data_IF_506409683945
#
_entry.id   IF_506409683945
#
_cell.length_a   1.000
_cell.length_b   1.000
_cell.length_c   1.000
_cell.angle_alpha   90.00
_cell.angle_beta   90.00
_cell.angle_gamma   90.00
#
_symmetry.space_group_name_H-M   'P 1'
#
loop_
_entity.id
_entity.type
_entity.pdbx_description
1 polymer ?
#
# COMPACT_ATOMS: atom_id res chain seq x y z
N UNK A 1 -44.12 -38.70 12.64
CA UNK A 1 -42.42 -39.09 12.92
C UNK A 1 -42.04 -39.42 11.49
N UNK A 2 -40.79 -38.23 11.23
CA UNK A 2 -40.04 -38.38 9.64
C UNK A 2 -38.89 -38.81 10.21
N UNK A 3 -37.46 -39.79 9.91
CA UNK A 3 -36.44 -39.88 10.05
C UNK A 3 -35.05 -39.46 9.08
N UNK A 4 -34.58 -38.83 10.71
CA UNK A 4 -33.41 -37.98 9.82
C UNK A 4 -32.01 -38.47 9.20
N UNK A 5 -32.42 -38.24 7.70
CA UNK A 5 -31.83 -38.07 6.37
C UNK A 5 -30.51 -37.05 6.57
N UNK A 6 -29.93 -36.82 6.85
CA UNK A 6 -28.75 -36.13 7.39
C UNK A 6 -27.46 -36.63 7.84
N UNK A 7 -27.11 -37.96 7.82
CA UNK A 7 -26.03 -38.30 8.75
C UNK A 7 -25.06 -39.13 7.07
N UNK A 8 -25.52 -39.23 6.09
CA UNK A 8 -25.13 -39.79 5.08
C UNK A 8 -24.05 -38.60 4.39
N UNK A 9 -24.62 -37.45 3.95
CA UNK A 9 -24.18 -36.48 3.23
C UNK A 9 -22.77 -35.92 4.00
N UNK A 10 -22.29 -35.57 5.00
CA UNK A 10 -20.89 -34.92 5.91
C UNK A 10 -20.03 -36.00 5.84
N UNK A 11 -20.65 -37.63 5.61
CA UNK A 11 -18.93 -38.55 5.87
C UNK A 11 -18.69 -38.67 4.20
N UNK A 12 -19.02 -37.77 2.98
CA UNK A 12 -18.58 -38.09 2.08
C UNK A 12 -17.48 -36.84 1.24
N UNK A 13 -17.83 -35.62 2.19
CA UNK A 13 -16.85 -34.51 1.86
C UNK A 13 -15.62 -34.97 2.43
N UNK A 14 -15.61 -35.48 3.76
CA UNK A 14 -13.97 -35.49 4.40
C UNK A 14 -12.88 -36.56 3.96
N UNK A 15 -13.28 -37.77 2.59
CA UNK A 15 -12.39 -38.33 2.23
C UNK A 15 -11.60 -38.00 0.97
N UNK A 16 -11.21 -37.09 0.56
CA UNK A 16 -10.90 -36.22 -0.76
C UNK A 16 -9.46 -35.28 0.13
N UNK A 17 -9.21 -35.11 0.92
CA UNK A 17 -7.89 -34.44 1.31
C UNK A 17 -6.41 -35.16 1.04
N UNK A 18 -6.76 -35.92 0.11
CA UNK A 18 -5.57 -36.21 -0.58
C UNK A 18 -4.53 -35.02 -0.69
N UNK A 19 -2.90 -34.77 -0.36
CA UNK A 19 -2.29 -33.92 -0.17
C UNK A 19 -1.99 -33.39 -1.41
N UNK A 20 -2.74 -32.29 -2.22
CA UNK A 20 -2.37 -31.95 -3.64
C UNK A 20 -1.00 -30.87 -3.08
N UNK A 21 -0.13 -31.15 -3.10
CA UNK A 21 1.08 -30.47 -2.67
C UNK A 21 0.62 -29.49 -3.96
N UNK A 22 -0.04 -28.52 -3.80
CA UNK A 22 -0.34 -26.85 -4.84
C UNK A 22 1.38 -26.13 -4.69
N UNK A 23 2.32 -26.97 -5.35
CA UNK A 23 3.33 -25.89 -5.69
C UNK A 23 2.80 -24.88 -6.49
N UNK A 24 2.57 -23.84 -6.29
CA UNK A 24 2.28 -22.14 -6.43
C UNK A 24 3.32 -22.18 -6.79
N UNK A 25 3.72 -22.10 -8.12
CA UNK A 25 4.73 -21.80 -9.07
C UNK A 25 4.94 -20.46 -8.52
N UNK A 26 6.18 -19.98 -7.75
CA UNK A 26 5.90 -18.49 -7.30
C UNK A 26 6.44 -17.85 -8.62
N UNK A 27 5.42 -17.04 -9.22
CA UNK A 27 5.30 -16.30 -10.29
C UNK A 27 6.70 -15.35 -10.07
N UNK A 28 7.36 -15.15 -11.37
CA UNK A 28 8.70 -14.24 -11.11
C UNK A 28 8.13 -12.98 -10.80
N UNK A 29 8.74 -12.11 -9.88
CA UNK A 29 8.57 -10.77 -9.44
C UNK A 29 8.18 -9.90 -10.92
N UNK A 30 7.36 -9.05 -10.92
CA UNK A 30 6.79 -8.40 -11.63
C UNK A 30 8.35 -7.41 -12.45
N UNK A 31 8.17 -6.99 -13.84
CA UNK A 31 9.64 -6.44 -13.97
C UNK A 31 9.59 -4.94 -13.57
N UNK A 32 10.34 -4.57 -12.71
CA UNK A 32 10.40 -2.91 -12.94
C UNK A 32 9.75 -1.89 -13.71
N UNK A 33 8.78 -1.56 -13.39
CA UNK A 33 8.11 -0.10 -14.30
C UNK A 33 9.12 1.03 -14.28
N UNK A 34 9.20 1.82 -15.24
CA UNK A 34 9.90 2.73 -15.25
C UNK A 34 8.83 4.10 -14.10
N UNK A 35 10.10 4.55 -13.55
CA UNK A 35 9.20 5.52 -12.24
C UNK A 35 9.36 7.16 -13.20
N UNK A 36 8.28 7.65 -13.60
CA UNK A 36 8.73 8.72 -13.82
C UNK A 36 8.35 10.25 -13.10
N UNK A 37 9.15 10.79 -12.62
CA UNK A 37 9.77 11.42 -11.81
C UNK A 37 9.69 12.89 -12.31
N UNK A 38 9.07 13.50 -11.58
CA UNK A 38 8.43 15.11 -11.84
C UNK A 38 10.02 16.42 -11.76
N UNK A 39 10.47 17.17 -12.30
CA UNK A 39 11.29 17.92 -12.87
C UNK A 39 11.34 18.81 -11.49
N UNK A 40 10.71 19.24 -10.64
CA UNK A 40 10.50 20.46 -9.62
C UNK A 40 9.72 19.39 -8.27
N UNK A 41 10.50 19.60 -7.08
CA UNK A 41 10.30 18.68 -5.96
C UNK A 41 10.89 19.16 -4.73
N UNK A 42 10.36 20.25 -4.10
CA UNK A 42 10.44 21.36 -2.77
C UNK A 42 11.37 20.64 -1.68
N UNK A 43 12.33 21.18 -1.36
CA UNK A 43 13.10 20.54 -0.15
C UNK A 43 12.07 21.16 1.20
N UNK A 44 12.48 20.11 2.07
CA UNK A 44 11.75 20.14 3.16
C UNK A 44 12.75 20.16 4.21
N UNK A 45 11.78 20.63 5.45
CA UNK A 45 12.63 21.18 6.56
C UNK A 45 12.14 19.94 7.60
N UNK A 46 13.51 19.39 8.26
CA UNK A 46 12.24 18.30 9.19
C UNK A 46 12.16 19.35 10.32
N UNK A 47 11.41 19.35 11.19
CA UNK A 47 10.50 19.22 12.80
C UNK A 47 10.86 17.79 13.70
N UNK A 48 11.12 18.33 14.61
CA UNK A 48 11.05 17.45 15.50
C UNK A 48 10.04 16.96 16.17
N UNK A 49 8.80 17.71 15.63
CA UNK A 49 7.57 17.30 16.85
C UNK A 49 6.65 15.77 16.22
N UNK A 50 7.55 14.86 15.32
CA UNK A 50 6.57 13.93 14.32
C UNK A 50 6.93 13.18 14.91
N UNK A 51 5.69 12.43 15.20
CA UNK A 51 5.44 10.93 15.87
C UNK A 51 5.88 9.97 14.42
N UNK A 52 6.89 9.28 15.16
CA UNK A 52 7.91 8.21 13.97
C UNK A 52 6.93 7.21 14.03
N UNK A 53 6.69 7.24 12.32
CA UNK A 53 6.07 6.02 11.78
C UNK A 53 7.18 4.81 10.97
N UNK A 54 7.07 3.85 11.45
CA UNK A 54 8.90 3.40 10.34
C UNK A 54 8.18 2.58 9.22
N UNK A 55 7.35 2.12 8.68
CA UNK A 55 6.36 1.63 8.12
C UNK A 55 6.71 1.89 6.65
N UNK A 56 6.65 0.73 5.68
CA UNK A 56 7.18 1.03 4.25
C UNK A 56 5.60 1.27 3.63
N UNK A 57 5.23 1.97 2.98
CA UNK A 57 3.76 2.17 1.97
C UNK A 57 3.84 2.50 0.74
N UNK A 58 3.24 2.16 -0.22
CA UNK A 58 3.33 2.06 -1.26
C UNK A 58 1.96 3.62 -1.64
N UNK A 59 2.70 4.55 -2.70
CA UNK A 59 1.79 5.69 -2.76
C UNK A 59 1.53 6.01 -4.47
N UNK A 60 0.13 5.75 -4.40
CA UNK A 60 -0.33 6.23 -5.81
C UNK A 60 -0.82 7.36 -5.64
N UNK A 61 -0.59 8.11 -6.49
CA UNK A 61 -0.85 9.62 -6.75
C UNK A 61 -0.75 10.29 -8.14
N UNK A 62 -1.37 11.38 -8.36
CA UNK A 62 -1.48 11.99 -10.00
C UNK A 62 -0.88 13.27 -9.21
N UNK A 63 0.35 13.22 -10.53
CA UNK A 63 1.03 14.74 -10.49
C UNK A 63 0.27 16.06 -10.98
N UNK A 64 0.73 17.02 -11.02
CA UNK A 64 0.02 18.31 -11.58
C UNK A 64 -0.18 18.22 -12.76
N UNK A 65 0.91 17.30 -13.71
CA UNK A 65 0.62 17.21 -15.02
C UNK A 65 -1.18 16.28 -15.64
N UNK A 66 -1.47 15.96 -14.61
CA UNK A 66 -2.12 14.51 -14.68
C UNK A 66 -1.43 13.05 -14.94
N UNK A 67 -0.58 12.87 -14.45
CA UNK A 67 0.07 11.74 -14.61
C UNK A 67 0.10 10.89 -13.45
N UNK A 68 0.19 9.59 -13.56
CA UNK A 68 -0.11 8.51 -12.35
C UNK A 68 1.46 7.97 -12.07
N UNK A 69 1.54 8.33 -10.98
CA UNK A 69 2.72 7.94 -10.27
C UNK A 69 2.72 6.59 -9.17
N UNK A 70 3.41 6.05 -9.12
CA UNK A 70 3.59 4.61 -7.63
C UNK A 70 4.96 4.89 -7.48
N UNK A 71 4.98 5.28 -5.95
CA UNK A 71 5.95 5.14 -5.86
C UNK A 71 6.29 4.54 -4.03
N UNK A 72 7.40 4.22 -3.56
CA UNK A 72 7.88 3.32 -2.24
C UNK A 72 8.21 4.40 -1.59
N UNK A 73 7.40 4.37 -0.18
CA UNK A 73 7.79 5.41 0.81
C UNK A 73 7.85 5.11 2.18
N UNK A 74 9.22 5.55 2.84
CA UNK A 74 8.86 4.66 4.59
C UNK A 74 8.32 6.30 4.83
N UNK A 75 7.22 6.33 5.27
CA UNK A 75 6.19 7.19 6.54
C UNK A 75 7.30 7.80 7.60
N UNK A 76 7.96 8.71 7.82
CA UNK A 76 8.58 9.54 8.94
C UNK A 76 7.77 9.70 9.66
N UNK A 77 6.69 10.71 9.46
CA UNK A 77 5.25 10.78 10.40
C UNK A 77 4.45 11.42 9.90
N UNK A 78 3.88 12.43 10.58
CA UNK A 78 2.32 13.03 10.47
C UNK A 78 2.49 14.21 11.10
N UNK A 79 2.85 15.71 10.56
CA UNK A 79 2.69 16.83 10.75
C UNK A 79 0.93 17.06 10.61
N UNK A 80 0.39 18.21 11.59
CA UNK A 80 -0.90 18.51 11.42
C UNK A 80 -0.61 20.21 11.46
N UNK A 81 -1.32 20.80 10.76
CA UNK A 81 -0.92 22.23 10.44
C UNK A 81 -1.99 23.00 11.05
N UNK A 82 -1.54 24.17 11.41
CA UNK A 82 -2.97 25.02 11.74
C UNK A 82 -3.99 25.26 11.44
N UNK A 83 -3.99 25.08 10.01
CA UNK A 83 -5.28 25.16 9.32
C UNK A 83 -6.17 23.45 9.30
N UNK A 84 -5.84 22.82 9.93
CA UNK A 84 -6.40 21.33 10.33
C UNK A 84 -5.90 20.60 9.57
N UNK A 85 -5.08 20.91 7.62
CA UNK A 85 -4.54 19.89 7.12
C UNK A 85 -3.33 19.39 8.01
N UNK A 86 -3.69 17.97 7.23
CA UNK A 86 -2.43 16.94 7.47
C UNK A 86 -1.23 16.69 5.97
N UNK A 87 0.07 16.65 6.79
CA UNK A 87 1.16 16.67 6.29
C UNK A 87 2.00 15.31 6.55
N UNK A 88 1.88 14.50 6.11
CA UNK A 88 3.01 13.46 5.80
C UNK A 88 4.26 13.69 5.24
N UNK A 89 5.28 13.37 6.18
CA UNK A 89 6.94 13.31 6.00
C UNK A 89 6.96 12.20 5.44
N UNK A 90 8.03 11.52 4.56
CA UNK A 90 8.34 10.23 3.98
C UNK A 90 9.25 10.43 2.92
N UNK A 91 10.17 9.36 3.36
CA UNK A 91 11.52 9.49 2.28
C UNK A 91 10.95 8.46 1.16
N UNK A 92 11.04 9.00 0.21
CA UNK A 92 10.78 8.61 -1.23
C UNK A 92 12.02 7.59 -1.73
N UNK A 93 11.78 6.26 -1.88
CA UNK A 93 12.89 5.60 -2.25
C UNK A 93 13.23 4.95 -3.74
N UNK A 94 12.51 5.98 -4.59
CA UNK A 94 12.50 6.25 -6.33
C UNK A 94 13.67 7.55 -6.51
N UNK A 95 13.67 8.40 -4.99
CA UNK A 95 14.32 9.77 -5.56
C UNK A 95 15.28 9.66 -4.39
N UNK A 96 15.63 8.87 -3.42
CA UNK A 96 16.31 8.77 -2.53
C UNK A 96 16.26 10.48 -2.01
N UNK A 97 15.09 10.74 -1.27
CA UNK A 97 14.52 11.73 -0.95
C UNK A 97 13.95 12.08 0.49
N UNK A 98 13.62 13.28 1.12
CA UNK A 98 12.96 13.12 2.16
C UNK A 98 11.27 13.87 1.03
N UNK A 99 10.42 13.66 1.54
CA UNK A 99 8.94 14.72 0.76
C UNK A 99 8.11 14.60 1.76
N UNK A 100 7.39 15.62 1.54
CA UNK A 100 6.47 16.16 1.86
C UNK A 100 5.25 15.74 1.38
N UNK A 101 4.17 14.80 1.15
CA UNK A 101 2.60 14.46 1.15
C UNK A 101 1.75 15.28 1.65
N UNK A 102 0.87 16.24 1.05
CA UNK A 102 -0.67 16.66 1.57
C UNK A 102 -1.47 15.38 1.53
N UNK A 103 -2.81 15.77 2.45
CA UNK A 103 -3.81 15.36 2.31
C UNK A 103 -4.06 14.98 1.00
N UNK A 104 -4.17 16.57 0.24
CA UNK A 104 -5.31 16.26 -0.72
C UNK A 104 -4.77 15.16 -2.17
N UNK A 105 -3.93 14.91 -2.10
CA UNK A 105 -3.15 13.56 -2.70
C UNK A 105 -3.73 12.19 -2.39
N UNK A 106 -4.74 12.08 -1.44
CA UNK A 106 -5.34 10.81 -0.54
C UNK A 106 -6.81 10.81 -0.59
N UNK A 107 -7.59 11.83 -1.49
CA UNK A 107 -8.52 11.43 -2.22
C UNK A 107 -9.15 9.99 -2.80
N UNK A 108 -10.13 9.61 -2.14
CA UNK A 108 -10.37 8.19 -2.75
C UNK A 108 -10.96 8.73 -4.49
N UNK A 109 -10.79 7.84 -5.56
CA UNK A 109 -11.75 8.23 -6.99
C UNK A 109 -13.28 8.19 -6.85
N UNK A 110 -13.33 9.42 -6.82
CA UNK A 110 -15.34 9.94 -7.02
C UNK A 110 -15.71 8.63 -7.62
#
# INVERSE_FOLDING_TARGET
MQDNSLGSFLAAVLRDRGEAKRTVAEAPPPPPRPVLLPANDDEVVEDDSIEHFSDLAFLFYQNAKGEHSYRRVTIRGIVRKPDGDFRVQAWCHEREANRTLTSSLFSPPA
#
